data_IF_298942114519
#
_entry.id   IF_298942114519
#
_cell.length_a   1.000
_cell.length_b   1.000
_cell.length_c   1.000
_cell.angle_alpha   90.00
_cell.angle_beta   90.00
_cell.angle_gamma   90.00
#
_symmetry.space_group_name_H-M   'P 1'
#
loop_
_entity.id
_entity.type
_entity.pdbx_description
1 polymer ?
#
# COMPACT_ATOMS: atom_id res chain seq x y z
N UNK A 1 -56.96 33.40 -21.82
CA UNK A 1 -57.60 34.77 -20.75
C UNK A 1 -56.14 34.55 -19.97
N UNK A 2 -55.67 35.74 -20.33
CA UNK A 2 -55.41 37.07 -19.38
C UNK A 2 -54.60 36.68 -17.74
N UNK A 3 -53.43 37.37 -18.41
CA UNK A 3 -52.85 38.35 -17.93
C UNK A 3 -52.37 39.27 -16.99
N UNK A 4 -51.44 39.27 -16.44
CA UNK A 4 -50.81 40.67 -16.82
C UNK A 4 -49.71 40.37 -15.57
N UNK A 5 -47.87 41.05 -16.03
CA UNK A 5 -47.57 42.06 -15.76
C UNK A 5 -47.19 42.41 -14.68
N UNK A 6 -46.16 42.92 -14.48
CA UNK A 6 -45.41 43.76 -13.67
C UNK A 6 -44.68 43.85 -12.96
N UNK A 7 -43.46 43.89 -13.38
CA UNK A 7 -42.37 44.83 -13.33
C UNK A 7 -41.55 45.99 -12.33
N UNK A 8 -40.20 46.15 -12.66
CA UNK A 8 -39.05 46.79 -12.49
C UNK A 8 -38.64 46.86 -10.78
N UNK A 9 -37.56 46.65 -10.78
CA UNK A 9 -36.78 47.81 -10.33
C UNK A 9 -35.18 47.08 -10.14
N UNK A 10 -34.33 47.87 -10.92
CA UNK A 10 -32.73 48.00 -11.06
C UNK A 10 -32.53 49.03 -9.48
N UNK A 11 -31.48 48.09 -9.07
CA UNK A 11 -30.76 49.12 -7.97
C UNK A 11 -29.14 48.77 -7.89
N UNK A 12 -28.42 48.96 -9.01
CA UNK A 12 -26.71 48.75 -9.06
C UNK A 12 -26.60 49.57 -8.24
N UNK A 13 -25.70 48.43 -6.75
CA UNK A 13 -24.36 49.35 -5.97
C UNK A 13 -23.19 48.60 -6.55
N UNK A 14 -22.27 49.65 -6.71
CA UNK A 14 -21.24 49.52 -7.19
C UNK A 14 -20.21 49.70 -5.96
N UNK A 15 -19.75 49.07 -5.04
CA UNK A 15 -18.77 49.16 -4.34
C UNK A 15 -17.40 48.67 -4.78
N UNK A 16 -16.55 50.03 -5.03
CA UNK A 16 -14.99 49.71 -5.39
C UNK A 16 -14.47 49.18 -4.08
N UNK A 17 -14.02 47.83 -3.91
CA UNK A 17 -12.90 48.12 -3.01
C UNK A 17 -11.48 48.46 -3.74
N UNK A 18 -11.19 49.43 -3.01
CA UNK A 18 -9.67 49.83 -2.82
C UNK A 18 -8.77 48.61 -2.58
N UNK A 19 -7.74 48.01 -3.01
CA UNK A 19 -6.41 47.17 -2.98
C UNK A 19 -5.82 48.47 -2.53
N UNK A 20 -5.20 48.37 -1.43
CA UNK A 20 -3.92 48.92 -0.60
C UNK A 20 -2.99 48.20 -0.88
N UNK A 21 -2.17 47.99 -1.80
CA UNK A 21 -0.82 47.36 -1.47
C UNK A 21 0.67 48.33 -0.80
N UNK A 22 0.30 47.16 -0.13
CA UNK A 22 1.26 47.71 1.53
C UNK A 22 3.19 46.49 0.87
N UNK A 23 3.80 48.05 0.89
CA UNK A 23 5.35 47.02 0.01
C UNK A 23 5.92 46.05 1.53
N UNK A 24 5.56 44.80 0.52
CA UNK A 24 6.63 43.96 1.53
C UNK A 24 8.52 44.38 1.80
N UNK A 25 8.88 44.92 2.63
CA UNK A 25 10.03 45.43 2.71
C UNK A 25 10.96 43.50 2.79
N UNK A 26 12.41 43.12 2.22
CA UNK A 26 12.87 42.15 1.96
C UNK A 26 13.63 42.24 3.72
N UNK A 27 12.86 41.48 4.48
CA UNK A 27 14.33 41.64 5.37
C UNK A 27 14.62 40.01 5.64
N UNK A 28 16.39 39.79 5.19
CA UNK A 28 16.87 38.65 4.46
C UNK A 28 16.94 38.05 6.52
N UNK A 29 16.59 37.15 6.48
CA UNK A 29 16.25 35.70 7.31
C UNK A 29 16.64 34.57 6.88
N UNK A 30 17.32 33.91 6.75
CA UNK A 30 17.48 32.37 6.41
C UNK A 30 17.11 31.69 6.95
N UNK A 31 15.35 31.25 6.83
CA UNK A 31 15.05 30.44 7.88
C UNK A 31 13.96 29.63 6.51
N UNK A 32 14.48 28.45 6.88
CA UNK A 32 13.71 27.09 5.95
C UNK A 32 12.26 27.28 6.13
N UNK A 33 11.37 28.08 5.21
CA UNK A 33 10.03 28.33 5.23
C UNK A 33 9.67 26.73 4.68
N UNK A 34 8.98 26.27 5.65
CA UNK A 34 8.62 24.90 5.27
C UNK A 34 7.20 25.34 5.44
N UNK A 35 6.36 25.49 4.25
CA UNK A 35 5.03 25.37 3.69
C UNK A 35 3.98 24.36 4.50
N UNK A 36 3.49 25.38 5.51
CA UNK A 36 2.57 24.55 6.14
C UNK A 36 1.81 23.34 5.32
N UNK A 37 1.88 21.85 5.49
CA UNK A 37 1.75 20.43 4.88
C UNK A 37 -0.04 21.06 4.68
N UNK A 38 -0.97 21.16 3.56
CA UNK A 38 -1.71 21.05 3.66
C UNK A 38 -2.74 20.07 4.21
N UNK A 39 -3.62 20.06 4.29
CA UNK A 39 -4.67 18.72 5.02
C UNK A 39 -4.58 17.67 4.71
N UNK A 40 -4.86 18.04 3.13
CA UNK A 40 -5.13 17.25 1.64
C UNK A 40 -3.56 16.57 1.71
N UNK A 41 -2.53 16.77 1.93
CA UNK A 41 -1.19 16.23 1.60
C UNK A 41 -1.17 15.30 3.03
N UNK A 42 -1.82 15.89 4.16
CA UNK A 42 -1.64 14.87 5.49
C UNK A 42 -2.86 13.37 5.26
N UNK A 43 -3.86 14.07 4.05
CA UNK A 43 -4.78 13.07 4.54
C UNK A 43 -4.38 11.55 3.26
N UNK A 44 -3.62 11.93 2.39
CA UNK A 44 -2.56 11.02 1.76
C UNK A 44 -1.32 10.44 2.27
N UNK A 45 -0.93 10.99 3.29
CA UNK A 45 0.10 10.46 3.99
C UNK A 45 -1.09 9.33 4.76
N UNK A 46 -2.00 9.56 5.57
CA UNK A 46 -2.64 8.35 6.58
C UNK A 46 -3.23 7.70 5.86
N UNK A 47 -3.56 7.77 4.23
CA UNK A 47 -3.91 6.50 3.42
C UNK A 47 -2.55 5.54 2.91
N UNK A 48 -0.89 5.84 3.64
CA UNK A 48 0.15 5.04 3.58
C UNK A 48 -0.15 4.36 4.72
N UNK A 49 -0.55 4.69 5.59
CA UNK A 49 -0.39 4.32 6.90
C UNK A 49 -1.24 2.91 6.88
N UNK A 50 -1.93 2.57 6.11
CA UNK A 50 -2.40 1.46 6.18
C UNK A 50 -1.94 -0.28 6.13
N UNK A 51 -0.35 0.14 5.80
CA UNK A 51 0.78 -1.01 5.91
C UNK A 51 2.00 -0.93 6.52
N UNK A 52 1.05 -0.39 8.07
CA UNK A 52 1.87 -0.17 8.82
C UNK A 52 2.82 -1.48 9.25
N UNK A 53 2.41 -2.70 8.99
CA UNK A 53 2.67 -3.92 9.81
C UNK A 53 3.40 -4.73 8.47
N UNK A 54 3.25 -4.18 7.29
CA UNK A 54 4.13 -4.98 6.14
C UNK A 54 5.50 -4.93 5.73
N UNK A 55 6.40 -6.05 5.65
CA UNK A 55 7.18 -6.07 5.58
C UNK A 55 8.10 -6.36 3.78
N UNK A 56 9.06 -5.66 3.49
CA UNK A 56 9.01 -5.91 2.44
C UNK A 56 10.16 -7.20 2.35
N UNK A 57 10.97 -7.58 3.65
CA UNK A 57 11.92 -9.04 3.66
C UNK A 57 11.73 -9.50 4.63
N UNK A 58 11.84 -10.92 4.73
CA UNK A 58 11.87 -11.80 5.93
C UNK A 58 12.98 -12.56 6.07
N UNK A 59 13.78 -12.69 7.44
CA UNK A 59 14.24 -13.75 7.42
C UNK A 59 14.59 -15.26 7.14
N UNK A 60 14.92 -15.57 6.52
CA UNK A 60 14.74 -17.31 6.28
C UNK A 60 14.62 -18.05 7.54
N UNK A 61 16.47 -17.63 8.16
CA UNK A 61 16.11 -18.59 9.32
C UNK A 61 15.21 -18.76 10.32
N UNK A 62 14.50 -17.54 10.18
CA UNK A 62 13.58 -17.58 11.29
C UNK A 62 12.05 -17.49 10.71
N UNK A 63 12.14 -18.33 9.39
CA UNK A 63 10.91 -19.27 8.79
C UNK A 63 10.94 -20.70 9.58
N UNK A 64 10.16 -21.00 9.92
CA UNK A 64 9.68 -22.14 11.09
C UNK A 64 9.04 -23.37 10.28
N UNK A 65 7.89 -22.35 9.32
CA UNK A 65 7.09 -23.75 7.98
C UNK A 65 6.05 -22.20 7.21
N UNK A 66 6.10 -23.12 5.93
CA UNK A 66 5.18 -22.36 5.36
C UNK A 66 4.05 -23.26 5.04
N UNK A 67 2.86 -22.46 4.48
CA UNK A 67 1.78 -22.98 4.51
C UNK A 67 0.94 -22.41 2.95
N UNK A 68 0.78 -23.39 1.59
CA UNK A 68 0.06 -22.41 0.82
C UNK A 68 -1.70 -22.70 0.95
N UNK A 69 -2.33 -21.58 0.89
CA UNK A 69 -3.81 -20.89 0.74
C UNK A 69 -4.18 -21.11 -0.79
N UNK A 70 -4.49 -21.84 -1.20
CA UNK A 70 -4.63 -21.87 -2.82
C UNK A 70 -5.30 -20.48 -3.22
N UNK A 71 -4.82 -20.07 -4.19
CA UNK A 71 -4.92 -18.50 -4.98
C UNK A 71 -5.08 -17.52 -4.33
N UNK A 72 -4.70 -17.95 -2.78
CA UNK A 72 -4.55 -16.68 -2.15
C UNK A 72 -3.23 -15.77 -1.52
N UNK A 73 -2.33 -16.85 -1.44
CA UNK A 73 -1.20 -16.86 -0.60
C UNK A 73 -0.01 -17.83 0.19
N UNK A 74 0.77 -17.04 0.47
CA UNK A 74 1.77 -18.09 1.17
C UNK A 74 1.80 -17.86 2.30
N UNK A 75 1.46 -18.07 3.37
CA UNK A 75 1.93 -18.21 5.04
C UNK A 75 2.96 -18.58 5.66
N UNK A 76 4.06 -17.88 5.99
CA UNK A 76 4.87 -18.27 6.42
C UNK A 76 4.94 -18.12 8.01
N UNK A 77 5.21 -19.40 8.59
CA UNK A 77 5.34 -18.67 10.37
C UNK A 77 6.60 -18.67 10.65
N UNK A 78 6.79 -17.75 11.43
CA UNK A 78 8.25 -17.64 12.12
C UNK A 78 8.33 -17.99 13.62
N UNK A 79 9.56 -17.64 13.80
CA UNK A 79 9.09 -18.20 15.42
C UNK A 79 9.36 -16.98 15.99
N UNK A 80 8.66 -17.18 17.03
CA UNK A 80 8.06 -16.31 17.91
C UNK A 80 6.54 -15.79 17.74
N UNK A 81 6.02 -17.18 17.00
CA UNK A 81 4.58 -17.05 17.06
C UNK A 81 4.10 -16.17 16.11
N UNK A 82 4.71 -15.57 15.33
CA UNK A 82 4.29 -14.84 13.95
C UNK A 82 4.16 -15.40 13.00
N UNK A 83 2.73 -15.20 12.38
CA UNK A 83 3.01 -15.90 10.85
C UNK A 83 2.21 -14.74 10.44
N UNK A 84 3.38 -14.28 8.72
CA UNK A 84 3.49 -13.69 8.11
C UNK A 84 2.77 -14.24 6.90
N UNK A 85 1.45 -13.30 5.88
CA UNK A 85 0.85 -13.60 4.64
C UNK A 85 2.02 -12.82 3.36
N UNK A 86 2.61 -13.61 2.53
CA UNK A 86 2.62 -13.14 0.80
C UNK A 86 1.88 -13.15 0.13
N UNK A 87 1.09 -12.09 -0.33
CA UNK A 87 0.19 -12.33 -1.59
C UNK A 87 0.93 -12.28 -2.76
N UNK A 88 1.11 -13.13 -3.57
CA UNK A 88 2.05 -12.95 -4.29
C UNK A 88 1.65 -12.23 -5.64
N UNK A 89 2.30 -11.13 -6.32
CA UNK A 89 1.94 -10.03 -7.41
C UNK A 89 1.61 -10.64 -8.45
N UNK A 90 2.44 -11.88 -9.13
CA UNK A 90 2.38 -12.55 -9.86
C UNK A 90 2.39 -14.20 -9.63
N UNK A 91 1.21 -14.77 -10.62
CA UNK A 91 1.26 -15.98 -10.15
C UNK A 91 0.66 -16.98 -8.95
N UNK A 92 0.00 -15.96 -8.66
CA UNK A 92 -1.02 -16.48 -7.23
C UNK A 92 -2.07 -17.29 -7.54
N UNK A 93 -2.77 -17.03 -8.73
CA UNK A 93 -3.69 -18.09 -9.22
C UNK A 93 -3.60 -19.52 -9.33
N UNK A 94 -2.04 -19.82 -9.47
CA UNK A 94 -1.50 -21.07 -9.53
C UNK A 94 -1.33 -22.00 -8.34
N UNK A 95 -1.10 -21.06 -7.48
CA UNK A 95 -0.58 -21.89 -5.66
C UNK A 95 -1.62 -22.54 -5.58
N UNK A 96 -1.33 -24.16 -5.46
CA UNK A 96 -1.93 -25.05 -4.56
C UNK A 96 -1.83 -25.84 -3.75
N UNK A 97 -2.30 -26.51 -3.11
CA UNK A 97 -1.92 -26.90 -1.60
C UNK A 97 -1.19 -27.94 -1.21
N UNK A 98 -0.69 -28.52 -2.33
CA UNK A 98 -0.18 -29.75 -2.57
C UNK A 98 1.33 -29.48 -3.26
N UNK A 99 1.48 -28.49 -3.52
CA UNK A 99 2.87 -28.03 -4.17
C UNK A 99 3.88 -27.70 -3.26
N UNK A 100 5.21 -27.95 -3.72
CA UNK A 100 6.15 -28.11 -2.66
C UNK A 100 6.84 -26.70 -3.12
N UNK A 101 7.31 -25.51 -2.18
CA UNK A 101 7.87 -24.23 -2.51
C UNK A 101 8.96 -24.57 -2.96
N UNK A 102 9.96 -23.81 -4.01
CA UNK A 102 11.49 -24.16 -3.86
C UNK A 102 11.93 -22.41 -4.14
N UNK A 103 12.92 -21.81 -2.83
CA UNK A 103 12.87 -20.82 -2.90
C UNK A 103 14.87 -21.02 -3.23
N UNK A 104 14.54 -19.76 -4.06
CA UNK A 104 16.08 -19.71 -4.59
C UNK A 104 16.77 -18.32 -4.21
N UNK A 105 17.66 -18.23 -3.30
CA UNK A 105 17.90 -16.74 -3.03
C UNK A 105 19.55 -17.33 -2.71
N UNK A 106 20.10 -16.04 -2.76
CA UNK A 106 21.75 -15.65 -2.88
C UNK A 106 22.29 -15.19 -1.17
N UNK A 107 21.54 -15.43 -0.84
CA UNK A 107 21.28 -14.33 1.03
C UNK A 107 20.44 -14.95 1.90
N UNK A 108 20.30 -14.64 3.38
CA UNK A 108 19.97 -15.06 4.15
C UNK A 108 18.40 -14.64 4.12
N UNK A 109 17.79 -13.68 3.64
CA UNK A 109 16.51 -13.08 3.16
C UNK A 109 15.85 -13.32 2.12
N UNK A 110 14.24 -13.19 2.24
CA UNK A 110 13.41 -12.92 1.35
C UNK A 110 12.97 -12.04 1.21
N UNK A 111 12.59 -11.46 0.31
CA UNK A 111 12.20 -10.49 -0.35
C UNK A 111 10.75 -10.47 -1.36
N UNK A 112 9.96 -9.45 -1.25
CA UNK A 112 9.23 -8.79 -2.10
C UNK A 112 9.73 -8.61 -3.46
N UNK A 113 9.26 -9.16 -4.84
CA UNK A 113 10.43 -9.32 -6.13
C UNK A 113 10.92 -10.79 -6.31
N UNK A 114 11.00 -11.52 -4.96
CA UNK A 114 11.32 -12.58 -5.74
C UNK A 114 10.87 -13.79 -5.96
N UNK A 115 11.32 -14.58 -7.02
CA UNK A 115 11.15 -15.87 -7.83
C UNK A 115 11.29 -16.64 -6.76
N UNK A 116 9.70 -17.65 -6.64
CA UNK A 116 9.56 -18.67 -5.63
C UNK A 116 9.33 -19.77 -7.13
N UNK A 117 9.48 -21.00 -7.68
CA UNK A 117 8.89 -21.76 -8.18
C UNK A 117 8.26 -22.87 -7.56
N UNK A 118 7.16 -23.41 -7.91
CA UNK A 118 6.17 -24.46 -7.48
C UNK A 118 6.51 -25.56 -8.31
N UNK A 119 6.75 -26.59 -7.39
CA UNK A 119 6.68 -27.94 -7.80
C UNK A 119 5.81 -28.79 -7.01
N UNK A 120 5.27 -29.98 -7.97
CA UNK A 120 4.53 -30.93 -7.53
C UNK A 120 5.16 -31.69 -6.96
N UNK A 121 4.71 -32.92 -6.40
CA UNK A 121 4.82 -33.78 -4.74
C UNK A 121 5.79 -35.27 -6.04
N UNK A 122 5.70 -35.02 -7.28
CA UNK A 122 6.01 -35.84 -8.09
C UNK A 122 7.20 -35.83 -8.42
N UNK A 123 8.36 -35.84 -8.24
CA UNK A 123 9.67 -36.00 -8.52
C UNK A 123 10.36 -34.94 -10.08
N UNK A 124 10.42 -33.86 -10.25
CA UNK A 124 11.26 -33.32 -10.98
C UNK A 124 10.34 -32.04 -12.09
N UNK A 125 9.00 -32.15 -11.64
CA UNK A 125 8.22 -31.26 -12.23
C UNK A 125 7.91 -29.91 -11.76
N UNK A 126 8.24 -28.75 -12.26
CA UNK A 126 7.83 -27.88 -11.83
C UNK A 126 6.84 -27.23 -12.61
N UNK A 127 6.07 -27.01 -11.67
CA UNK A 127 4.52 -26.36 -12.46
C UNK A 127 4.46 -24.60 -12.30
N UNK A 128 5.55 -24.17 -11.81
CA UNK A 128 4.99 -22.75 -12.07
C UNK A 128 5.68 -21.98 -11.40
N UNK A 129 5.95 -20.65 -11.48
CA UNK A 129 6.30 -19.49 -10.53
C UNK A 129 5.56 -18.38 -9.84
N UNK A 130 5.70 -18.26 -8.90
CA UNK A 130 5.19 -16.79 -8.09
C UNK A 130 6.39 -15.66 -8.11
N UNK A 131 5.71 -14.55 -8.00
CA UNK A 131 7.16 -13.15 -7.67
C UNK A 131 6.36 -12.80 -6.85
N UNK A 132 6.87 -12.69 -5.25
CA UNK A 132 6.60 -12.58 -3.72
C UNK A 132 5.89 -11.23 -4.14
N UNK A 133 4.91 -10.32 -3.18
CA UNK A 133 4.56 -9.07 -2.72
C UNK A 133 4.92 -9.13 -1.43
N UNK A 134 4.83 -7.76 -1.02
CA UNK A 134 4.77 -7.60 0.42
C UNK A 134 4.46 -8.31 1.26
N UNK A 135 5.12 -8.75 3.02
CA UNK A 135 4.94 -10.36 3.69
C UNK A 135 3.92 -8.84 5.10
N UNK A 136 2.62 -9.60 4.72
CA UNK A 136 1.75 -8.55 5.35
C UNK A 136 1.25 -9.64 7.20
N UNK A 137 1.08 -9.23 8.34
CA UNK A 137 0.69 -9.74 9.54
C UNK A 137 -0.92 -10.45 8.97
N UNK A 138 -0.30 -11.82 9.54
CA UNK A 138 -1.33 -12.73 9.40
C UNK A 138 -1.90 -12.69 10.91
N UNK A 139 -2.90 -13.11 11.19
CA UNK A 139 -3.88 -13.33 12.07
C UNK A 139 -3.76 -14.90 12.70
N UNK A 140 -3.79 -14.50 14.36
CA UNK A 140 -3.12 -15.91 14.84
C UNK A 140 -4.27 -16.75 14.78
N UNK A 141 -5.61 -16.16 14.29
CA UNK A 141 -6.79 -16.77 14.76
C UNK A 141 -7.37 -18.41 14.06
N UNK A 142 -6.20 -18.39 12.28
CA UNK A 142 -6.41 -19.61 11.84
C UNK A 142 -5.03 -20.54 12.36
N UNK A 143 -5.49 -20.83 13.44
CA UNK A 143 -4.81 -22.24 13.51
C UNK A 143 -5.42 -23.75 13.56
N UNK A 144 -5.46 -24.16 12.52
CA UNK A 144 -5.67 -25.56 11.79
C UNK A 144 -5.95 -26.25 13.40
#
# INVERSE_FOLDING_TARGET
MSDLLTSLSALTLLAAATVTAEPAEPTAGNLLFVPPVSEEMAQQMGAIQHNATATNCIALHRVRSTRIIAGEGIVYQMSGQKALINRPRHGGARLARHQILITRTSGSLLCAGDIVHLADSLPGMTTGIVALGQFEAYPPEYRP
#
